data_IF_358986804891
#
_entry.id   IF_358986804891
#
_cell.length_a   1.000
_cell.length_b   1.000
_cell.length_c   1.000
_cell.angle_alpha   90.00
_cell.angle_beta   90.00
_cell.angle_gamma   90.00
#
_symmetry.space_group_name_H-M   'P 1'
#
loop_
_entity.id
_entity.type
_entity.pdbx_description
1 polymer ?
#
# COMPACT_ATOMS: atom_id res chain seq x y z
N UNK A 1 -6.25 22.55 -11.43
CA UNK A 1 -5.95 21.17 -12.15
C UNK A 1 -5.51 20.29 -11.62
N UNK A 2 -4.32 20.72 -11.27
CA UNK A 2 -3.75 19.29 -10.49
C UNK A 2 -3.77 18.88 -8.78
N UNK A 3 -4.95 20.56 -8.34
CA UNK A 3 -5.61 19.62 -6.94
C UNK A 3 -6.65 18.62 -7.11
N UNK A 4 -7.38 18.85 -8.20
CA UNK A 4 -8.10 17.99 -8.84
C UNK A 4 -8.17 16.51 -8.81
N UNK A 5 -6.85 16.17 -9.51
CA UNK A 5 -6.17 15.44 -9.41
C UNK A 5 -5.62 14.85 -8.19
N UNK A 6 -5.08 15.38 -7.36
CA UNK A 6 -4.66 15.24 -5.79
C UNK A 6 -6.02 14.74 -5.18
N UNK A 7 -7.16 15.73 -5.44
CA UNK A 7 -8.28 14.80 -5.00
C UNK A 7 -8.89 13.49 -5.23
N UNK A 8 -8.64 13.70 -6.67
CA UNK A 8 -9.29 12.07 -7.20
C UNK A 8 -8.31 10.86 -6.65
N UNK A 9 -7.12 11.01 -6.73
CA UNK A 9 -6.05 10.03 -5.92
C UNK A 9 -6.38 9.90 -4.62
N UNK A 10 -6.64 10.86 -3.53
CA UNK A 10 -6.79 11.31 -2.50
C UNK A 10 -8.25 9.81 -1.90
N UNK A 11 -9.22 10.66 -2.94
CA UNK A 11 -10.44 9.28 -2.89
C UNK A 11 -10.13 7.87 -3.14
N UNK A 12 -9.69 7.71 -4.39
CA UNK A 12 -9.37 6.49 -4.23
C UNK A 12 -8.26 5.62 -3.58
N UNK A 13 -7.44 6.12 -3.17
CA UNK A 13 -6.43 5.79 -2.16
C UNK A 13 -7.27 5.28 -0.91
N UNK A 14 -8.32 6.22 -0.38
CA UNK A 14 -9.30 5.92 1.15
C UNK A 14 -10.07 5.07 1.08
N UNK A 15 -10.77 4.97 -0.18
CA UNK A 15 -11.33 4.08 -0.81
C UNK A 15 -11.02 2.25 -0.62
N UNK A 16 -9.59 2.52 -0.84
CA UNK A 16 -8.79 1.50 -0.66
C UNK A 16 -8.15 1.23 0.55
N UNK A 17 -8.22 2.19 1.56
CA UNK A 17 -7.50 1.78 2.65
C UNK A 17 -8.51 1.50 3.66
N UNK A 18 -9.76 2.33 3.73
CA UNK A 18 -10.95 2.11 4.69
C UNK A 18 -11.68 0.95 4.84
N UNK A 19 -12.01 0.17 4.17
CA UNK A 19 -13.00 -1.25 4.15
C UNK A 19 -12.40 -2.13 5.09
N UNK A 20 -10.77 -2.68 5.29
CA UNK A 20 -10.15 -3.41 6.61
C UNK A 20 -9.94 -2.85 7.80
N UNK A 21 -9.70 -1.73 8.20
CA UNK A 21 -9.85 -1.03 9.66
C UNK A 21 -11.61 -1.42 9.93
N UNK A 22 -12.39 -0.56 8.66
CA UNK A 22 -13.79 -0.74 9.00
C UNK A 22 -14.30 -2.62 10.03
N UNK A 23 -13.85 -3.33 8.76
CA UNK A 23 -14.59 -4.82 9.21
C UNK A 23 -13.68 -4.76 10.28
N UNK A 24 -12.70 -4.76 10.71
CA UNK A 24 -11.83 -5.01 11.78
C UNK A 24 -12.26 -4.33 12.88
N UNK A 25 -12.56 -3.23 13.03
CA UNK A 25 -13.35 -2.21 14.16
C UNK A 25 -15.25 -3.28 14.30
N UNK A 26 -15.47 -3.67 13.13
CA UNK A 26 -17.36 -3.76 13.22
C UNK A 26 -17.28 -5.44 14.00
N UNK A 27 -16.18 -6.12 13.09
CA UNK A 27 -16.71 -7.67 14.00
C UNK A 27 -15.16 -8.13 15.47
N UNK A 28 -14.24 -7.15 15.15
CA UNK A 28 -13.18 -7.76 16.07
C UNK A 28 -12.50 -8.95 15.71
N UNK A 29 -12.92 -9.30 14.58
CA UNK A 29 -11.79 -10.57 13.73
C UNK A 29 -10.77 -10.14 13.15
N UNK A 30 -9.34 -10.69 13.83
CA UNK A 30 -8.35 -10.38 13.67
C UNK A 30 -7.43 -11.03 12.90
N UNK A 31 -8.03 -12.68 12.70
CA UNK A 31 -8.04 -13.75 11.65
C UNK A 31 -7.18 -13.07 10.03
N UNK A 32 -5.98 -13.24 10.08
CA UNK A 32 -5.32 -13.01 8.77
C UNK A 32 -4.99 -11.69 8.42
N UNK A 33 -5.01 -10.28 9.59
CA UNK A 33 -4.45 -9.33 9.83
C UNK A 33 -3.28 -8.95 10.53
N UNK A 34 -2.57 -9.19 9.68
CA UNK A 34 -0.61 -8.79 10.51
C UNK A 34 -0.75 -7.59 11.26
N UNK A 35 0.00 -7.44 11.92
CA UNK A 35 0.05 -6.51 13.33
C UNK A 35 1.49 -5.65 12.65
N UNK A 36 2.81 -6.08 11.75
CA UNK A 36 3.46 -5.55 11.19
C UNK A 36 3.12 -5.08 10.05
N UNK A 37 2.33 -5.43 9.25
CA UNK A 37 1.33 -4.36 8.41
C UNK A 37 1.02 -3.28 8.66
N UNK A 38 -0.01 -3.56 9.74
CA UNK A 38 -0.30 -2.20 10.25
C UNK A 38 0.57 -1.06 10.94
N UNK A 39 1.48 -1.72 11.74
CA UNK A 39 2.87 -0.95 11.76
C UNK A 39 3.01 -0.44 10.70
N UNK A 40 3.35 -1.00 9.57
CA UNK A 40 4.43 -0.46 8.42
C UNK A 40 3.12 0.42 8.10
N UNK A 41 2.05 0.91 7.66
CA UNK A 41 1.30 1.07 6.75
C UNK A 41 0.77 2.65 7.56
N UNK A 42 1.35 2.93 9.22
CA UNK A 42 1.39 3.93 10.27
C UNK A 42 2.38 4.77 9.68
N UNK A 43 3.65 4.09 9.58
CA UNK A 43 5.10 4.42 9.45
C UNK A 43 5.25 4.87 8.19
N UNK A 44 4.24 4.50 7.23
CA UNK A 44 4.38 5.19 5.72
C UNK A 44 3.52 6.59 5.35
N UNK A 45 2.44 6.12 6.00
CA UNK A 45 1.77 7.82 6.50
C UNK A 45 2.19 8.83 7.05
N UNK A 46 3.22 8.18 8.28
CA UNK A 46 3.89 9.24 9.00
C UNK A 46 5.20 10.24 7.94
N UNK A 47 5.92 8.66 7.14
CA UNK A 47 6.77 9.55 6.36
C UNK A 47 6.30 10.45 4.74
N UNK A 48 5.49 9.69 4.33
CA UNK A 48 3.99 10.62 3.04
C UNK A 48 3.99 12.00 3.75
N UNK A 49 3.25 11.98 5.25
CA UNK A 49 2.81 12.95 6.18
C UNK A 49 4.57 14.29 5.91
N UNK A 50 5.69 13.48 6.36
CA UNK A 50 6.83 14.41 6.60
C UNK A 50 7.31 15.06 5.06
N UNK A 51 6.98 14.32 3.74
CA UNK A 51 7.71 14.34 2.90
C UNK A 51 6.45 15.38 2.20
N UNK A 52 5.28 15.25 2.46
CA UNK A 52 4.12 16.14 1.82
C UNK A 52 4.24 17.77 2.60
N UNK A 53 4.88 17.71 3.54
CA UNK A 53 5.05 18.68 4.45
C UNK A 53 6.02 19.70 3.79
N UNK A 54 7.41 19.10 3.79
CA UNK A 54 8.40 19.20 3.34
C UNK A 54 8.84 19.96 1.63
N UNK A 55 7.60 19.61 1.03
CA UNK A 55 7.41 19.72 -0.58
C UNK A 55 6.77 20.76 -0.56
N UNK A 56 5.87 21.44 0.18
CA UNK A 56 4.97 22.01 0.74
C UNK A 56 3.57 21.75 -0.10
N UNK A 57 3.16 20.21 -0.57
CA UNK A 57 2.28 19.77 -0.82
C UNK A 57 0.94 19.48 -0.02
N UNK A 58 -0.05 20.34 -0.28
CA UNK A 58 -1.27 20.37 0.53
C UNK A 58 -2.38 18.91 0.79
N UNK A 59 -2.11 18.58 -0.38
CA UNK A 59 -3.15 16.74 -0.75
C UNK A 59 -2.38 16.11 -0.26
N UNK A 60 -1.20 16.01 -0.01
CA UNK A 60 -0.34 14.89 0.51
C UNK A 60 0.10 14.22 1.67
N UNK A 61 0.10 15.69 2.38
CA UNK A 61 0.49 15.63 3.65
C UNK A 61 -1.35 15.62 4.17
N UNK A 62 -2.22 15.92 3.81
CA UNK A 62 -3.51 16.09 3.97
C UNK A 62 -3.80 14.45 4.32
N UNK A 63 -3.83 13.93 3.24
CA UNK A 63 -4.48 12.74 2.86
C UNK A 63 -3.55 11.31 3.53
N UNK A 64 -2.49 11.80 3.38
CA UNK A 64 -1.54 10.98 4.85
C UNK A 64 -2.01 11.08 6.01
N UNK A 65 -2.48 12.99 6.56
CA UNK A 65 -3.08 12.86 7.85
C UNK A 65 -4.07 11.86 7.76
N UNK A 66 -5.17 11.85 7.25
CA UNK A 66 -6.39 11.23 7.31
C UNK A 66 -5.89 10.20 7.59
N UNK A 67 -5.50 9.01 6.28
CA UNK A 67 -4.54 8.04 6.47
C UNK A 67 -3.95 7.52 7.99
N UNK A 68 -3.20 8.09 8.90
CA UNK A 68 -2.99 7.95 9.95
C UNK A 68 -4.00 7.53 10.75
N UNK A 69 -5.45 7.96 10.96
CA UNK A 69 -6.48 7.84 11.71
C UNK A 69 -7.03 6.08 11.25
N UNK A 70 -6.96 5.81 10.52
CA UNK A 70 -7.55 3.92 10.11
C UNK A 70 -6.00 3.32 10.78
N UNK A 71 -5.05 3.93 10.58
CA UNK A 71 -3.96 2.67 10.39
C UNK A 71 -3.31 2.51 11.82
N UNK A 72 -3.39 3.71 12.81
CA UNK A 72 -3.67 3.81 14.52
C UNK A 72 -4.88 2.74 14.87
N UNK A 73 -5.95 3.04 14.00
CA UNK A 73 -6.82 2.17 15.22
C UNK A 73 -6.22 1.28 14.62
N UNK A 74 -6.23 0.52 13.43
CA UNK A 74 -5.91 -0.87 13.34
C UNK A 74 -4.44 -1.52 14.45
N UNK A 75 -3.50 -0.42 14.84
CA UNK A 75 -2.57 -0.89 15.26
C UNK A 75 -2.99 -1.09 17.12
N UNK A 76 -4.14 -0.36 17.31
CA UNK A 76 -4.65 0.19 18.72
C UNK A 76 -5.52 -1.47 18.81
N UNK A 77 -5.95 -1.96 17.38
CA UNK A 77 -6.93 -3.10 18.04
C UNK A 77 -6.37 -4.70 17.88
N UNK A 78 -4.65 -4.09 17.61
CA UNK A 78 -3.90 -5.36 17.23
C UNK A 78 -3.08 -5.49 18.42
N UNK A 79 -3.04 -4.69 19.22
CA UNK A 79 -1.91 -4.24 20.15
C UNK A 79 -1.59 -5.59 20.88
N UNK A 80 -2.94 -6.03 21.37
CA UNK A 80 -2.46 -7.46 22.56
C UNK A 80 -1.75 -8.60 21.46
N UNK A 81 -1.85 -8.62 20.33
CA UNK A 81 -1.58 -9.42 18.89
C UNK A 81 0.04 -9.06 18.51
N UNK A 82 -0.07 -7.78 19.16
CA UNK A 82 1.86 -7.32 18.28
C UNK A 82 2.99 -8.15 19.20
N UNK A 83 3.87 -8.49 18.31
CA UNK A 83 5.09 -9.02 19.13
C UNK A 83 6.28 -8.16 18.96
N UNK A 84 7.21 -9.03 19.78
CA UNK A 84 8.20 -8.39 19.90
C UNK A 84 9.28 -8.26 18.53
N UNK A 85 9.00 -9.06 17.58
CA UNK A 85 9.76 -9.13 16.62
C UNK A 85 8.80 -8.14 15.27
N UNK A 86 7.29 -8.18 15.77
CA UNK A 86 6.63 -6.99 14.74
C UNK A 86 7.00 -5.59 15.07
N UNK A 87 7.48 -5.32 16.62
CA UNK A 87 8.33 -3.83 16.95
C UNK A 87 9.35 -3.80 16.28
N UNK A 88 10.03 -5.04 16.69
CA UNK A 88 11.65 -4.59 15.38
C UNK A 88 11.55 -4.61 14.94
N UNK A 89 10.96 -5.19 13.98
CA UNK A 89 10.81 -5.07 11.91
C UNK A 89 10.13 -3.57 12.22
N UNK A 90 9.45 -3.19 12.85
CA UNK A 90 8.95 -1.91 12.38
C UNK A 90 9.92 -0.95 12.43
N UNK A 91 10.35 -0.99 13.47
CA UNK A 91 11.39 -0.12 14.38
C UNK A 91 12.90 -0.27 12.85
N UNK A 92 12.99 -1.33 12.97
CA UNK A 92 14.02 -1.28 11.97
C UNK A 92 13.76 -0.92 10.62
N UNK A 93 12.58 -1.01 10.28
CA UNK A 93 12.34 0.26 8.66
C UNK A 93 11.65 1.74 9.15
N UNK A 94 11.04 1.76 9.78
CA UNK A 94 11.22 3.59 10.53
C UNK A 94 12.59 3.77 10.68
N UNK A 95 13.45 3.09 11.00
CA UNK A 95 14.96 3.62 11.40
C UNK A 95 15.52 3.60 9.88
N UNK A 96 15.34 3.08 9.04
CA UNK A 96 15.80 3.40 7.88
C UNK A 96 15.15 4.37 6.96
N UNK A 97 14.05 4.07 7.05
CA UNK A 97 13.18 5.64 6.34
C UNK A 97 13.99 6.38 7.11
N UNK A 98 14.44 7.31 8.38
CA UNK A 98 14.65 8.42 9.56
C UNK A 98 16.05 8.36 8.72
N UNK A 99 16.74 7.51 8.29
CA UNK A 99 17.78 7.41 7.53
C UNK A 99 17.75 7.98 6.14
N UNK A 100 17.01 7.79 5.64
CA UNK A 100 16.78 8.09 3.96
C UNK A 100 16.43 9.61 4.16
N UNK A 101 15.47 10.31 5.15
CA UNK A 101 15.15 11.04 5.17
C UNK A 101 16.44 11.89 5.36
N UNK A 102 16.87 12.02 6.45
CA UNK A 102 18.44 12.77 7.18
C UNK A 102 19.07 12.59 6.01
N UNK A 103 19.42 11.68 4.98
CA UNK A 103 19.96 11.85 3.70
C UNK A 103 19.51 12.51 2.25
N UNK A 104 18.32 12.83 2.59
CA UNK A 104 17.83 13.52 1.68
C UNK A 104 17.31 12.40 0.35
N UNK A 105 17.29 11.49 0.67
CA UNK A 105 16.57 10.03 -0.31
C UNK A 105 15.25 9.27 0.13
N UNK A 106 14.91 10.57 0.89
CA UNK A 106 13.38 10.00 1.42
C UNK A 106 12.47 8.77 0.11
N UNK A 107 12.36 9.85 -1.12
CA UNK A 107 11.38 9.35 -2.36
C UNK A 107 12.04 7.46 -2.50
N UNK A 108 13.39 7.75 -1.76
CA UNK A 108 13.20 6.09 -2.80
C UNK A 108 12.85 5.00 -1.30
N UNK A 109 12.97 5.36 -0.15
CA UNK A 109 12.23 4.60 0.90
C UNK A 109 10.60 4.43 0.47
N UNK A 110 10.05 5.50 0.79
CA UNK A 110 8.38 5.75 0.19
C UNK A 110 8.47 4.27 -0.99
N UNK A 111 8.62 4.79 -2.07
CA UNK A 111 8.68 3.61 -3.02
C UNK A 111 9.55 2.31 -2.60
N UNK A 112 10.44 2.14 -1.92
CA UNK A 112 10.46 0.63 -1.33
C UNK A 112 9.39 -0.03 -0.29
N UNK A 113 8.65 1.43 0.60
CA UNK A 113 7.78 1.02 1.43
C UNK A 113 6.39 0.26 0.37
N UNK A 114 6.31 -0.03 -0.66
CA UNK A 114 5.08 -0.32 -1.75
C UNK A 114 6.03 -1.44 -1.54
N UNK A 115 7.12 -2.20 -1.71
CA UNK A 115 7.79 -3.15 -1.63
C UNK A 115 7.35 -4.40 0.21
N UNK A 116 7.28 -3.25 0.83
CA UNK A 116 7.16 -3.77 2.10
C UNK A 116 5.86 -3.93 2.28
N UNK A 117 4.60 -3.45 1.25
CA UNK A 117 3.35 -3.41 2.06
C UNK A 117 2.61 -4.22 1.24
N UNK A 118 3.29 -4.68 -0.55
CA UNK A 118 2.77 -5.58 -1.47
C UNK A 118 3.65 -7.00 -1.73
N UNK A 119 4.71 -6.88 -1.33
CA UNK A 119 5.54 -7.75 -1.71
C UNK A 119 5.00 -9.13 -1.04
N UNK A 120 4.18 -9.49 0.05
CA UNK A 120 4.20 -10.93 0.68
C UNK A 120 3.28 -11.50 -0.86
N UNK A 121 2.40 -10.12 -1.14
CA UNK A 121 1.34 -10.44 -1.84
C UNK A 121 2.01 -10.88 -3.41
N UNK A 122 2.64 -9.78 -3.73
CA UNK A 122 3.62 -10.21 -5.06
C UNK A 122 3.86 -11.50 -5.48
N UNK A 123 5.02 -12.14 -3.91
CA UNK A 123 5.34 -13.14 -4.19
C UNK A 123 4.63 -14.47 -3.84
N UNK A 124 3.50 -14.38 -3.37
CA UNK A 124 2.26 -15.17 -3.30
C UNK A 124 1.74 -15.41 -4.66
N UNK A 125 1.59 -14.38 -5.30
CA UNK A 125 1.30 -14.52 -7.13
C UNK A 125 2.50 -15.47 -7.76
N UNK A 126 3.25 -15.04 -7.63
CA UNK A 126 4.75 -15.52 -8.46
C UNK A 126 5.07 -16.62 -7.91
N UNK A 127 4.90 -17.28 -6.83
CA UNK A 127 5.31 -18.33 -6.15
C UNK A 127 4.50 -19.62 -6.21
N UNK A 128 2.72 -19.20 -5.80
CA UNK A 128 1.88 -20.34 -5.29
C UNK A 128 1.10 -20.52 -6.65
N UNK A 129 0.04 -21.68 -6.31
CA UNK A 129 -0.35 -22.30 -7.58
C UNK A 129 -2.18 -22.05 -6.60
N UNK A 130 -2.07 -21.81 -5.68
CA UNK A 130 -3.58 -21.17 -4.60
C UNK A 130 -3.34 -19.91 -4.53
N UNK A 131 -4.04 -18.84 -5.28
CA UNK A 131 -4.01 -17.55 -5.06
C UNK A 131 -5.16 -17.19 -4.03
N UNK A 132 -6.01 -18.13 -3.59
CA UNK A 132 -6.91 -17.55 -2.06
C UNK A 132 -6.58 -16.70 -1.41
N UNK A 133 -7.44 -15.59 -1.61
CA UNK A 133 -7.37 -14.41 -0.82
C UNK A 133 -6.64 -13.46 -2.02
N UNK A 134 -6.44 -13.36 -2.96
CA UNK A 134 -6.27 -12.36 -3.67
C UNK A 134 -6.98 -12.09 -4.71
N UNK A 135 -8.18 -10.82 -4.49
CA UNK A 135 -9.01 -10.69 -5.80
C UNK A 135 -8.64 -9.77 -6.50
N UNK A 136 -9.03 -10.01 -7.62
CA UNK A 136 -8.61 -8.63 -9.05
C UNK A 136 -9.82 -7.56 -8.85
N UNK A 137 -10.22 -7.53 -8.02
CA UNK A 137 -11.19 -6.04 -7.59
C UNK A 137 -9.89 -5.10 -6.59
N UNK A 138 -9.22 -5.93 -5.32
CA UNK A 138 -8.18 -4.75 -5.21
C UNK A 138 -7.02 -4.85 -6.10
N UNK A 139 -6.78 -5.12 -6.86
CA UNK A 139 -5.57 -5.00 -7.50
C UNK A 139 -6.05 -4.56 -8.61
N UNK A 140 -7.08 -3.76 -9.37
CA UNK A 140 -7.35 -3.20 -10.45
C UNK A 140 -7.75 -1.85 -9.84
N UNK A 141 -8.24 -1.82 -7.93
CA UNK A 141 -7.99 -0.57 -7.05
C UNK A 141 -6.82 -0.25 -6.87
N UNK A 142 -5.46 -0.79 -6.74
CA UNK A 142 -4.04 -0.79 -6.66
C UNK A 142 -3.67 0.24 -7.94
N UNK A 143 -4.42 -0.56 -9.14
CA UNK A 143 -3.88 0.00 -10.64
C UNK A 143 -4.46 1.65 -10.36
N UNK A 144 -5.56 2.16 -9.88
CA UNK A 144 -6.37 3.26 -10.33
C UNK A 144 -5.60 4.00 -9.28
N UNK A 145 -5.30 3.90 -8.30
CA UNK A 145 -4.09 4.30 -7.26
C UNK A 145 -2.80 4.43 -7.51
N UNK A 146 -2.48 3.97 -7.97
CA UNK A 146 -0.95 4.05 -8.53
C UNK A 146 -1.15 4.88 -9.74
N UNK A 147 -1.85 5.17 -10.66
CA UNK A 147 -2.25 5.65 -11.92
C UNK A 147 -2.05 7.27 -11.74
N UNK A 148 -3.72 7.13 -10.27
CA UNK A 148 -3.81 8.81 -10.54
C UNK A 148 -2.79 9.29 -9.58
N UNK A 149 -2.30 8.92 -8.69
CA UNK A 149 -0.73 9.41 -7.64
C UNK A 149 0.17 9.58 -9.03
N UNK A 150 0.33 8.77 -9.66
CA UNK A 150 1.44 9.15 -10.63
C UNK A 150 0.95 10.25 -11.79
N UNK A 151 -0.06 10.15 -12.46
CA UNK A 151 -0.72 11.29 -13.31
C UNK A 151 -0.39 12.65 -12.27
N UNK A 152 -0.79 12.57 -11.19
CA UNK A 152 -0.80 14.16 -9.99
C UNK A 152 0.95 14.07 -9.84
N UNK A 153 1.82 13.09 -9.78
CA UNK A 153 2.82 13.31 -9.50
C UNK A 153 3.76 13.98 -10.43
N UNK A 154 3.79 13.50 -11.75
CA UNK A 154 4.09 13.53 -13.20
C UNK A 154 3.88 15.28 -13.42
N UNK A 155 2.80 15.81 -13.12
CA UNK A 155 2.10 17.30 -12.73
C UNK A 155 2.63 18.24 -12.04
N UNK A 156 3.49 17.42 -11.34
CA UNK A 156 4.56 18.20 -10.21
C UNK A 156 5.93 18.50 -10.23
N UNK A 157 6.14 17.25 -11.37
CA UNK A 157 7.49 16.88 -11.20
C UNK A 157 8.05 15.74 -10.29
N UNK A 158 7.33 15.14 -9.60
CA UNK A 158 7.79 14.70 -7.82
C UNK A 158 8.16 13.30 -8.27
N UNK A 159 8.97 13.09 -7.69
CA UNK A 159 10.07 11.54 -8.33
C UNK A 159 9.68 10.95 -7.28
N UNK A 160 9.08 11.30 -6.00
CA UNK A 160 8.75 10.12 -5.11
C UNK A 160 7.34 9.31 -5.46
N UNK A 161 6.42 10.58 -6.13
CA UNK A 161 5.29 9.76 -6.33
C UNK A 161 5.44 9.50 -7.74
N UNK A 162 6.22 9.39 -8.55
CA UNK A 162 6.55 8.95 -9.66
C UNK A 162 6.96 7.60 -9.77
N UNK A 163 8.06 7.28 -8.04
CA UNK A 163 8.38 5.99 -7.87
C UNK A 163 7.45 5.38 -7.38
N UNK A 164 6.97 5.32 -6.36
CA UNK A 164 5.51 5.57 -6.23
C UNK A 164 4.47 4.40 -7.13
N UNK A 165 4.49 5.24 -8.21
CA UNK A 165 3.24 4.81 -9.24
C UNK A 165 3.79 4.05 -10.26
N UNK A 166 5.21 3.93 -10.03
CA UNK A 166 6.12 2.91 -11.36
C UNK A 166 6.17 1.28 -10.17
N UNK A 167 6.54 1.42 -9.37
CA UNK A 167 6.73 0.33 -8.34
C UNK A 167 5.07 -0.35 -8.07
N UNK A 168 4.29 0.01 -7.14
CA UNK A 168 2.67 -0.37 -7.01
C UNK A 168 1.71 -0.59 -8.87
N UNK A 169 2.31 -0.22 -9.12
CA UNK A 169 1.65 -0.50 -10.67
C UNK A 169 2.01 -2.03 -11.76
N UNK A 170 3.24 -1.77 -11.10
CA UNK A 170 4.37 -2.96 -11.14
C UNK A 170 3.86 -4.20 -10.94
N UNK A 171 3.86 -4.11 -9.29
CA UNK A 171 3.21 -5.10 -8.58
C UNK A 171 1.58 -4.88 -9.04
N UNK A 172 0.65 -4.23 -9.22
CA UNK A 172 -0.46 -4.53 -9.32
C UNK A 172 -0.44 -5.28 -10.61
N UNK A 173 -0.09 -4.89 -11.94
CA UNK A 173 0.13 -5.44 -13.21
C UNK A 173 0.96 -7.34 -12.94
N UNK A 174 1.68 -7.60 -12.05
CA UNK A 174 2.49 -8.92 -11.84
C UNK A 174 1.13 -9.88 -11.52
N UNK A 175 0.14 -8.95 -10.49
CA UNK A 175 -0.15 -9.84 -9.75
C UNK A 175 -2.01 -10.27 -10.73
N UNK A 176 -2.42 -9.27 -11.41
CA UNK A 176 -3.60 -9.14 -12.22
C UNK A 176 -3.08 -10.58 -13.67
N UNK A 177 -2.07 -10.02 -13.69
CA UNK A 177 -1.60 -11.56 -14.80
C UNK A 177 -1.76 -12.50 -14.53
N UNK A 178 -0.76 -12.95 -13.18
CA UNK A 178 -0.93 -14.31 -12.45
C UNK A 178 -2.40 -14.74 -12.24
N UNK A 179 -3.31 -13.92 -11.79
CA UNK A 179 -4.48 -13.98 -11.75
C UNK A 179 -5.06 -14.52 -12.86
N UNK A 180 -5.01 -14.00 -13.94
CA UNK A 180 -5.83 -14.22 -15.62
C UNK A 180 -4.97 -15.68 -15.98
N UNK A 181 -3.91 -15.80 -15.72
CA UNK A 181 -3.30 -17.17 -16.47
C UNK A 181 -3.10 -18.28 -15.74
N UNK A 182 -3.70 -18.56 -14.34
CA UNK A 182 -4.32 -19.43 -13.93
C UNK A 182 -6.24 -19.96 -14.26
N UNK A 183 -6.76 -18.30 -13.69
CA UNK A 183 -8.13 -18.74 -14.49
C UNK A 183 -8.08 -19.40 -15.46
N UNK A 184 -7.18 -18.83 -16.50
CA UNK A 184 -7.58 -19.31 -18.13
C UNK A 184 -6.98 -20.86 -18.08
N UNK A 185 -5.59 -21.28 -17.77
CA UNK A 185 -5.46 -23.03 -17.47
C UNK A 185 -6.46 -23.85 -16.48
N UNK A 186 -7.33 -23.26 -15.23
CA UNK A 186 -8.50 -23.80 -15.24
C UNK A 186 -9.60 -24.08 -15.57
N UNK A 187 -10.09 -23.54 -16.68
CA UNK A 187 -11.18 -23.10 -17.23
C UNK A 187 -10.79 -23.87 -18.45
N UNK A 188 -9.40 -24.28 -19.02
CA UNK A 188 -8.91 -25.36 -20.01
C UNK A 188 -8.99 -26.35 -19.35
N UNK A 189 -8.64 -26.80 -18.21
CA UNK A 189 -8.62 -28.28 -17.54
C UNK A 189 -10.17 -29.22 -17.77
N UNK A 190 -11.19 -28.25 -17.15
CA UNK A 190 -11.91 -28.43 -17.43
C UNK A 190 -13.05 -28.83 -18.78
N UNK A 191 -12.33 -28.43 -19.36
CA UNK A 191 -12.71 -28.66 -21.10
C UNK A 191 -12.08 -29.70 -21.82
N UNK A 192 -11.40 -30.42 -21.10
CA UNK A 192 -10.61 -32.16 -21.80
C UNK A 192 -11.45 -32.82 -21.60
N UNK A 193 -11.72 -33.15 -22.98
CA UNK A 193 -12.94 -34.10 -22.77
C UNK A 193 -12.31 -35.83 -22.62
#
# INVERSE_FOLDING_TARGET
MTTLLGLIASGIFLTRLIPQPVQLFRTRDTAGVSPLAALNATIAAVAWLIRGLEEHQPVVWIVSLAALVPSLITVGLLARKTTMSDLGWAATWALLLTGLWLGGALAVGLAAGVLVTQGPQVRKALQEEDLSGLTPATWWLSVLDATTWGVYGLALGDAALLSYFIVLLTCSIVVLLRLRFLNSRQVSRLHVP
#
